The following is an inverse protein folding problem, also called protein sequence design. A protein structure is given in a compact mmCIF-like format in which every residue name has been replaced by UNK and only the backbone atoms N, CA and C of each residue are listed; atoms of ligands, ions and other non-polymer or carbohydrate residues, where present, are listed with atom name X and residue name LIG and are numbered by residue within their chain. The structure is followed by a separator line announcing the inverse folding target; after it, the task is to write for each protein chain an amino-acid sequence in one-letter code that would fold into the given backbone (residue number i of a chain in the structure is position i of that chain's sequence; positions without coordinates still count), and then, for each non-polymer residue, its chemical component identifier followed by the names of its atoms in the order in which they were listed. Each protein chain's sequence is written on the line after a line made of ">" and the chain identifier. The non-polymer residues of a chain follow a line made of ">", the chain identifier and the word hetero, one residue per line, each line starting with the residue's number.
data_IF_556965199464
#
_entry.id   IF_556965199464
#
_cell.length_a   1.000
_cell.length_b   1.000
_cell.length_c   1.000
_cell.angle_alpha   90.00
_cell.angle_beta   90.00
_cell.angle_gamma   90.00
#
_symmetry.space_group_name_H-M   'P 1'
#
loop_
_entity.id
_entity.type
_entity.pdbx_description
1 polymer ?
#
# COMPACT_ATOMS: atom_id res chain seq x y z
N UNK A 1 -34.27 -2.65 31.67
CA UNK A 1 -34.58 -3.28 33.12
C UNK A 1 -34.76 -2.70 34.05
N UNK A 2 -34.72 -1.31 33.94
CA UNK A 2 -35.42 -0.32 35.36
C UNK A 2 -37.05 -0.55 35.55
N UNK A 3 -37.71 -0.40 33.84
CA UNK A 3 -39.13 -0.10 34.07
C UNK A 3 -39.70 -1.71 34.38
N UNK A 4 -39.12 -3.05 34.70
CA UNK A 4 -39.22 -4.30 35.12
C UNK A 4 -39.23 -4.05 36.29
N UNK A 5 -37.92 -3.73 37.05
CA UNK A 5 -38.00 -3.40 38.43
C UNK A 5 -39.08 -2.45 39.02
N UNK A 6 -39.18 -1.37 38.64
CA UNK A 6 -40.34 -0.72 38.92
C UNK A 6 -41.81 -1.59 38.56
N UNK A 7 -42.19 -2.17 37.56
CA UNK A 7 -43.23 -2.83 37.74
C UNK A 7 -43.30 -3.88 38.95
N UNK A 8 -42.15 -4.51 39.15
CA UNK A 8 -42.39 -5.71 40.13
C UNK A 8 -42.57 -4.84 41.34
N UNK A 9 -41.85 -3.94 41.80
CA UNK A 9 -42.02 -3.05 43.08
C UNK A 9 -43.15 -2.43 43.35
N UNK A 10 -43.78 -2.37 42.21
CA UNK A 10 -45.35 -1.28 42.26
C UNK A 10 -46.33 -2.57 42.56
N UNK A 11 -46.29 -3.25 41.39
CA UNK A 11 -47.16 -4.82 42.09
C UNK A 11 -46.90 -5.58 43.62
N UNK A 12 -45.80 -5.38 44.11
CA UNK A 12 -45.64 -5.82 45.78
C UNK A 12 -46.27 -4.65 46.30
N UNK A 13 -46.16 -3.60 46.25
CA UNK A 13 -46.71 -2.40 46.96
C UNK A 13 -48.35 -2.46 47.14
N UNK A 14 -48.76 -2.54 45.90
CA UNK A 14 -50.30 -2.33 45.61
C UNK A 14 -50.81 -3.68 46.07
N UNK A 15 -50.15 -5.03 46.27
CA UNK A 15 -50.29 -6.31 46.81
C UNK A 15 -50.23 -6.05 47.97
N UNK A 16 -49.60 -5.42 48.90
CA UNK A 16 -49.45 -5.40 50.34
C UNK A 16 -50.49 -4.65 50.84
N UNK A 17 -50.49 -3.16 50.41
CA UNK A 17 -51.94 -2.23 50.29
C UNK A 17 -52.72 -2.96 50.64
N UNK A 18 -53.49 -3.81 49.37
CA UNK A 18 -54.75 -4.23 49.15
C UNK A 18 -55.15 -5.14 50.03
N UNK A 19 -53.49 -6.14 51.02
CA UNK A 19 -54.02 -6.92 52.40
C UNK A 19 -54.34 -6.25 53.47
N UNK A 20 -54.09 -4.46 53.36
CA UNK A 20 -54.27 -3.48 54.43
C UNK A 20 -56.13 -3.05 54.25
N UNK A 21 -56.14 -3.00 53.07
CA UNK A 21 -57.66 -2.07 52.95
C UNK A 21 -58.18 -2.52 51.75
N UNK A 22 -59.08 -3.54 52.23
CA UNK A 22 -60.57 -4.12 51.39
C UNK A 22 -60.96 -3.66 50.44
N UNK A 23 -61.18 -2.82 51.13
CA UNK A 23 -62.30 -1.39 50.57
C UNK A 23 -61.97 -0.60 49.39
N UNK A 24 -61.05 -0.87 49.00
CA UNK A 24 -60.56 -0.04 47.65
C UNK A 24 -59.93 -1.20 46.71
N UNK A 25 -60.77 -1.81 46.69
CA UNK A 25 -60.78 -3.25 45.28
C UNK A 25 -60.59 -2.31 43.60
N UNK A 26 -61.51 -1.33 43.52
CA UNK A 26 -60.88 -0.78 42.40
C UNK A 26 -59.71 -0.16 42.05
N UNK A 27 -59.11 0.64 43.09
CA UNK A 27 -57.77 1.48 42.88
C UNK A 27 -56.53 -0.04 43.03
N UNK A 28 -57.11 -0.91 43.78
CA UNK A 28 -55.40 -2.35 43.66
C UNK A 28 -56.00 -3.13 42.35
N UNK A 29 -57.00 -2.82 41.68
CA UNK A 29 -57.13 -3.57 40.21
C UNK A 29 -56.72 -2.67 39.51
N UNK A 30 -56.35 -1.24 39.60
CA UNK A 30 -56.00 -0.27 38.73
C UNK A 30 -54.24 -0.24 38.56
N UNK A 31 -54.13 -0.50 40.32
CA UNK A 31 -52.40 -0.21 40.43
C UNK A 31 -51.87 -1.93 40.46
N UNK A 32 -52.68 -3.25 39.57
CA UNK A 32 -52.11 -3.68 39.71
C UNK A 32 -51.73 -3.91 37.71
N UNK A 33 -53.17 -3.70 37.28
CA UNK A 33 -53.05 -3.25 35.82
C UNK A 33 -51.81 -2.66 34.86
N UNK A 34 -51.51 -1.39 35.83
CA UNK A 34 -50.47 -0.10 35.72
C UNK A 34 -49.27 -1.32 36.23
N UNK A 35 -49.04 -1.68 36.70
CA UNK A 35 -47.99 -2.31 37.37
C UNK A 35 -47.92 -3.37 35.95
N UNK A 36 -49.12 -4.51 35.89
CA UNK A 36 -48.79 -5.09 34.50
C UNK A 36 -47.80 -4.62 33.37
N UNK A 37 -48.97 -3.18 33.46
CA UNK A 37 -48.36 -2.38 31.89
C UNK A 37 -46.73 -1.82 32.19
N UNK A 38 -46.44 -1.79 33.18
CA UNK A 38 -45.07 -0.97 33.05
C UNK A 38 -43.97 -2.46 33.00
N UNK A 39 -44.56 -3.56 33.89
CA UNK A 39 -43.41 -4.98 33.63
C UNK A 39 -43.22 -5.20 32.20
N UNK A 40 -44.86 -5.67 31.00
CA UNK A 40 -45.12 -5.97 29.80
C UNK A 40 -44.28 -4.66 29.09
N UNK A 41 -43.85 -3.12 29.11
CA UNK A 41 -43.85 -2.49 28.41
C UNK A 41 -41.85 -2.40 28.66
N UNK A 42 -41.64 -2.72 30.01
CA UNK A 42 -40.05 -3.07 30.10
C UNK A 42 -39.55 -4.47 29.33
N UNK A 43 -40.57 -5.18 29.41
CA UNK A 43 -39.69 -6.54 28.45
C UNK A 43 -39.75 -6.31 27.43
N UNK A 44 -40.93 -5.45 26.82
CA UNK A 44 -40.69 -5.15 25.09
C UNK A 44 -39.39 -4.08 24.86
N UNK A 45 -39.30 -2.97 25.54
CA UNK A 45 -37.74 -1.95 25.40
C UNK A 45 -36.93 -3.28 25.52
N UNK A 46 -36.60 -3.83 26.58
CA UNK A 46 -35.83 -5.23 26.86
C UNK A 46 -35.40 -5.68 25.57
N UNK A 47 -36.47 -5.97 24.44
CA UNK A 47 -35.69 -7.16 23.74
C UNK A 47 -35.67 -6.50 22.40
N UNK A 48 -35.80 -5.21 22.18
CA UNK A 48 -34.94 -4.37 21.11
C UNK A 48 -34.13 -4.75 20.93
N UNK A 49 -33.30 -4.82 20.10
CA UNK A 49 -31.67 -4.45 20.00
C UNK A 49 -31.35 -3.75 18.85
N UNK A 50 -30.75 -2.65 18.96
CA UNK A 50 -30.35 -2.07 17.40
C UNK A 50 -28.71 -2.22 17.25
N UNK A 51 -28.51 -3.13 16.29
CA UNK A 51 -26.98 -3.08 15.67
C UNK A 51 -26.27 -2.32 14.87
N UNK A 52 -25.52 -1.79 15.11
CA UNK A 52 -24.64 -0.65 14.20
C UNK A 52 -24.42 -0.78 12.79
N UNK A 53 -24.53 -0.32 11.74
CA UNK A 53 -23.50 -0.30 10.26
C UNK A 53 -22.30 -1.27 10.83
N UNK A 54 -21.67 -1.76 10.12
CA UNK A 54 -20.51 -2.86 10.55
C UNK A 54 -20.17 -3.25 11.42
N UNK A 55 -21.29 -3.69 12.30
CA UNK A 55 -21.15 -4.48 13.54
C UNK A 55 -22.14 -5.99 13.47
N UNK A 56 -21.90 -7.19 13.95
CA UNK A 56 -22.61 -8.48 13.92
C UNK A 56 -22.71 -8.78 15.69
N UNK A 57 -23.99 -8.72 15.90
CA UNK A 57 -24.50 -9.24 17.08
C UNK A 57 -24.40 -10.70 17.45
N UNK A 58 -23.39 -10.78 18.07
CA UNK A 58 -23.53 -12.10 18.75
C UNK A 58 -23.73 -12.57 20.26
N UNK A 59 -25.03 -13.92 19.98
CA UNK A 59 -26.29 -13.81 21.14
C UNK A 59 -25.39 -14.80 22.31
N UNK A 60 -24.89 -14.49 23.72
CA UNK A 60 -24.90 -15.35 24.71
C UNK A 60 -25.59 -15.25 25.42
N UNK A 61 -26.14 -16.47 25.73
CA UNK A 61 -27.24 -16.94 26.86
C UNK A 61 -26.63 -17.48 28.02
N UNK A 62 -26.47 -16.81 29.07
CA UNK A 62 -25.94 -17.60 30.28
C UNK A 62 -24.62 -17.69 30.25
N UNK A 63 -23.62 -17.06 29.17
CA UNK A 63 -22.60 -17.42 29.33
C UNK A 63 -22.42 -18.31 27.99
N UNK A 64 -22.89 -19.18 27.36
CA UNK A 64 -22.70 -19.57 26.47
C UNK A 64 -23.64 -19.07 24.95
N UNK A 65 -22.08 -18.97 24.31
CA UNK A 65 -22.14 -18.36 23.18
C UNK A 65 -22.95 -19.09 21.91
N UNK A 66 -24.34 -18.42 21.48
CA UNK A 66 -25.14 -19.06 20.48
C UNK A 66 -24.53 -19.47 18.74
N UNK A 67 -24.49 -20.10 17.79
CA UNK A 67 -24.08 -19.92 16.47
C UNK A 67 -24.97 -18.77 15.71
N UNK A 68 -26.24 -18.19 16.15
CA UNK A 68 -26.85 -17.32 15.67
C UNK A 68 -26.19 -15.51 15.34
N UNK A 69 -26.11 -15.01 14.46
CA UNK A 69 -25.60 -13.75 14.43
C UNK A 69 -26.88 -12.84 14.28
N UNK A 70 -26.75 -11.41 15.05
CA UNK A 70 -27.82 -10.60 14.23
C UNK A 70 -26.71 -9.49 13.24
N UNK A 71 -27.39 -9.29 12.44
CA UNK A 71 -26.99 -8.57 11.47
C UNK A 71 -27.12 -7.09 11.40
N UNK A 72 -26.49 -6.14 11.05
CA UNK A 72 -26.92 -4.38 11.19
C UNK A 72 -28.68 -4.69 11.24
N UNK A 73 -29.03 -3.38 11.95
CA UNK A 73 -30.67 -3.02 11.95
C UNK A 73 -31.11 -3.49 13.54
N UNK A 74 -32.44 -3.31 13.50
CA UNK A 74 -33.46 -3.57 14.27
C UNK A 74 -33.73 -5.03 14.28
N UNK A 75 -33.77 -5.68 15.87
CA UNK A 75 -33.58 -6.60 15.96
C UNK A 75 -34.51 -6.86 17.63
N UNK A 76 -35.87 -7.91 17.63
CA UNK A 76 -36.62 -8.50 18.73
C UNK A 76 -35.83 -9.72 19.17
N UNK A 77 -35.44 -9.48 20.59
CA UNK A 77 -34.52 -10.66 20.95
C UNK A 77 -35.13 -11.08 21.88
N UNK A 78 -34.55 -12.60 22.82
CA UNK A 78 -35.27 -12.53 24.00
C UNK A 78 -34.56 -11.91 25.12
N UNK A 79 -34.85 -10.98 25.93
CA UNK A 79 -34.11 -9.90 27.18
C UNK A 79 -33.32 -10.33 28.04
N UNK A 80 -33.45 -11.81 27.70
CA UNK A 80 -32.49 -12.85 28.90
C UNK A 80 -31.04 -12.79 27.95
N UNK A 81 -30.93 -12.59 26.61
CA UNK A 81 -29.61 -12.39 26.06
C UNK A 81 -28.70 -11.60 25.78
N UNK A 82 -27.80 -11.49 26.14
CA UNK A 82 -26.37 -10.80 26.30
C UNK A 82 -26.26 -10.27 24.63
N UNK A 83 -26.43 -9.57 24.02
CA UNK A 83 -26.00 -9.44 22.50
C UNK A 83 -24.54 -8.36 22.60
N UNK A 84 -23.47 -9.61 22.61
CA UNK A 84 -21.92 -9.12 22.35
C UNK A 84 -21.96 -8.34 20.87
N UNK A 85 -21.88 -7.30 20.85
CA UNK A 85 -21.60 -6.70 19.55
C UNK A 85 -19.65 -6.52 19.10
N UNK A 86 -19.59 -7.38 17.95
CA UNK A 86 -18.02 -7.42 17.08
C UNK A 86 -18.22 -6.87 15.92
N UNK A 87 -17.17 -6.01 15.73
CA UNK A 87 -16.76 -5.21 14.34
C UNK A 87 -17.10 -5.73 13.24
N UNK A 88 -17.01 -5.58 12.11
CA UNK A 88 -17.00 -6.76 11.45
C UNK A 88 -16.33 -5.97 9.98
N UNK A 89 -15.86 -4.57 10.32
CA UNK A 89 -15.08 -3.15 9.29
C UNK A 89 -13.70 -3.92 9.08
N UNK A 90 -13.63 -3.53 8.22
CA UNK A 90 -11.83 -3.49 7.76
C UNK A 90 -10.83 -3.10 9.16
N UNK A 91 -10.14 -3.82 9.85
CA UNK A 91 -9.42 -3.00 10.61
C UNK A 91 -8.01 -3.17 10.20
N UNK A 92 -7.24 -2.05 10.96
CA UNK A 92 -5.75 -2.02 10.88
C UNK A 92 -4.90 -3.17 12.12
N UNK A 93 -3.82 -3.49 11.78
CA UNK A 93 -2.57 -3.62 12.30
C UNK A 93 -1.62 -3.25 11.95
N UNK A 94 -0.86 -2.31 12.51
CA UNK A 94 0.53 -1.31 12.40
C UNK A 94 1.70 -2.30 12.91
N UNK A 95 2.34 -2.51 12.59
CA UNK A 95 3.78 -3.00 13.45
C UNK A 95 5.16 -1.86 12.71
N UNK A 96 5.32 -0.58 13.38
CA UNK A 96 6.23 0.12 13.04
C UNK A 96 7.04 -0.02 13.98
N UNK A 97 8.49 0.62 13.63
CA UNK A 97 9.50 0.90 14.41
C UNK A 97 9.68 2.57 15.10
N UNK A 98 8.47 3.24 14.06
CA UNK A 98 8.50 4.35 14.39
C UNK A 98 7.31 5.02 15.41
N UNK A 99 8.00 5.48 16.59
CA UNK A 99 7.01 6.12 17.75
C UNK A 99 5.81 7.30 17.03
N UNK A 100 4.72 6.43 17.40
CA UNK A 100 2.91 7.15 17.34
C UNK A 100 2.60 6.52 15.94
N UNK A 101 3.43 5.75 14.66
CA UNK A 101 2.84 5.36 13.69
C UNK A 101 2.10 3.30 13.93
N UNK A 102 2.35 3.26 14.99
CA UNK A 102 2.01 1.67 15.69
C UNK A 102 0.89 1.72 16.26
N UNK A 103 -0.09 0.56 16.25
CA UNK A 103 -0.93 0.00 16.86
C UNK A 103 -0.91 0.12 18.22
N UNK A 104 0.65 -0.03 18.92
CA UNK A 104 0.68 0.06 20.50
C UNK A 104 2.05 1.57 20.67
N UNK A 105 2.08 2.17 21.36
CA UNK A 105 2.71 3.12 22.05
C UNK A 105 4.51 2.16 22.18
N UNK A 106 5.22 2.64 21.39
CA UNK A 106 6.58 1.93 21.42
C UNK A 106 7.25 1.53 20.41
N UNK A 107 8.16 0.61 20.31
CA UNK A 107 8.60 0.18 19.29
C UNK A 107 7.70 -1.24 18.48
N UNK A 108 7.33 -1.43 17.82
CA UNK A 108 6.54 -2.56 17.48
C UNK A 108 6.87 -3.03 15.95
N UNK A 109 7.98 -2.80 15.49
CA UNK A 109 8.28 -2.97 14.66
C UNK A 109 9.10 -4.84 14.47
N UNK A 110 9.23 -5.18 13.71
CA UNK A 110 9.49 -6.48 13.45
C UNK A 110 10.74 -7.05 13.19
N UNK A 111 11.40 -7.32 13.73
CA UNK A 111 13.10 -8.01 13.72
C UNK A 111 13.54 -9.08 13.20
N UNK A 112 13.30 -9.90 12.40
CA UNK A 112 13.66 -10.87 11.48
C UNK A 112 15.12 -11.34 11.02
N UNK A 113 15.71 -12.55 11.12
CA UNK A 113 16.78 -12.73 10.63
C UNK A 113 16.15 -13.52 9.22
N UNK A 114 17.57 -12.87 8.04
CA UNK A 114 17.27 -13.08 6.80
C UNK A 114 18.42 -14.72 6.36
N UNK A 115 18.43 -14.94 5.18
CA UNK A 115 19.26 -16.29 4.65
C UNK A 115 20.43 -16.15 5.01
N UNK A 116 20.93 -14.84 4.91
CA UNK A 116 22.65 -14.46 5.14
C UNK A 116 23.16 -14.07 6.33
N UNK A 117 22.37 -14.15 7.10
CA UNK A 117 22.22 -14.33 8.96
C UNK A 117 22.10 -12.99 9.29
N UNK A 118 21.60 -12.28 8.51
CA UNK A 118 21.61 -10.50 8.80
C UNK A 118 20.19 -10.12 9.22
N UNK A 119 20.42 -9.01 10.72
CA UNK A 119 19.35 -8.47 11.39
C UNK A 119 18.08 -8.01 10.06
N UNK A 120 17.19 -7.80 10.31
CA UNK A 120 16.33 -7.30 9.56
C UNK A 120 15.22 -6.21 10.08
N UNK A 121 14.99 -4.96 10.05
CA UNK A 121 14.04 -4.53 10.61
C UNK A 121 12.75 -4.15 9.72
N UNK A 122 11.60 -4.86 9.75
CA UNK A 122 10.33 -4.93 8.91
C UNK A 122 9.31 -4.11 9.55
N UNK A 123 8.85 -3.05 8.92
CA UNK A 123 7.82 -2.47 9.16
C UNK A 123 6.52 -2.88 8.40
N UNK A 124 5.43 -3.16 8.99
CA UNK A 124 4.20 -3.79 8.36
C UNK A 124 2.65 -3.47 8.78
N UNK A 125 1.45 -3.57 8.15
CA UNK A 125 0.37 -3.15 8.29
C UNK A 125 -0.60 -4.19 7.31
N UNK A 126 -0.78 -4.72 8.61
CA UNK A 126 -1.97 -6.01 7.92
C UNK A 126 -3.35 -5.67 7.73
N UNK A 127 -4.28 -5.35 7.14
CA UNK A 127 -5.42 -4.75 7.29
C UNK A 127 -6.11 -6.13 6.87
N UNK A 128 -7.35 -6.48 8.16
CA UNK A 128 -8.46 -7.74 8.37
C UNK A 128 -9.44 -7.25 8.77
N UNK A 129 -10.56 -8.29 8.43
CA UNK A 129 -11.85 -7.99 8.91
C UNK A 129 -12.02 -9.52 9.64
N UNK A 130 -12.84 -9.33 10.79
CA UNK A 130 -13.83 -10.09 11.38
C UNK A 130 -15.12 -11.04 10.15
N UNK A 131 -15.03 -12.32 9.71
CA UNK A 131 -16.22 -13.08 9.15
C UNK A 131 -17.65 -13.10 10.05
N UNK A 132 -18.32 -12.42 9.35
CA UNK A 132 -19.55 -12.19 10.50
C UNK A 132 -20.25 -13.88 10.52
N UNK A 133 -19.88 -14.68 10.05
CA UNK A 133 -20.71 -16.06 9.93
C UNK A 133 -19.86 -16.64 10.96
N UNK A 134 -18.29 -16.43 11.33
CA UNK A 134 -18.07 -16.77 12.51
C UNK A 134 -17.66 -16.13 13.69
N UNK A 135 -17.93 -14.86 13.72
CA UNK A 135 -17.56 -14.24 14.80
C UNK A 135 -18.37 -15.01 15.81
N UNK A 136 -19.19 -15.77 16.45
CA UNK A 136 -19.57 -16.79 17.01
C UNK A 136 -18.15 -17.24 17.64
N UNK A 137 -17.49 -17.70 16.85
CA UNK A 137 -16.42 -18.46 17.38
C UNK A 137 -15.27 -18.28 17.95
N UNK A 138 -14.93 -17.10 17.02
CA UNK A 138 -13.79 -16.09 17.40
C UNK A 138 -14.34 -15.63 18.66
N UNK A 139 -15.24 -15.28 19.15
CA UNK A 139 -15.49 -14.57 20.61
C UNK A 139 -15.58 -15.60 21.56
N UNK A 140 -15.76 -16.64 21.05
CA UNK A 140 -16.21 -18.36 21.93
C UNK A 140 -14.58 -18.51 22.61
N UNK A 141 -13.51 -18.59 21.40
CA UNK A 141 -12.51 -19.50 20.96
C UNK A 141 -11.38 -18.27 21.47
N UNK A 142 -11.58 -17.00 21.55
CA UNK A 142 -10.14 -16.15 21.95
C UNK A 142 -10.75 -14.56 22.47
N UNK A 143 -12.33 -14.36 22.86
CA UNK A 143 -12.44 -13.07 23.26
C UNK A 143 -12.65 -11.90 22.39
N UNK A 144 -12.70 -11.02 22.68
CA UNK A 144 -12.61 -9.72 21.72
C UNK A 144 -10.84 -9.88 21.76
N UNK A 145 -10.53 -9.56 22.74
CA UNK A 145 -8.63 -9.23 22.17
C UNK A 145 -8.00 -10.55 21.33
N UNK A 146 -8.71 -10.47 20.16
CA UNK A 146 -8.17 -11.49 18.74
C UNK A 146 -7.15 -10.73 18.17
N UNK A 147 -7.19 -9.57 18.25
CA UNK A 147 -6.09 -8.25 17.96
C UNK A 147 -4.65 -9.34 18.39
N UNK A 148 -4.69 -8.94 19.78
CA UNK A 148 -3.57 -9.11 20.44
C UNK A 148 -3.31 -10.87 20.69
N UNK A 149 -4.29 -11.44 21.04
CA UNK A 149 -4.07 -13.00 20.93
C UNK A 149 -3.64 -13.94 19.49
N UNK A 150 -4.96 -13.08 18.64
CA UNK A 150 -3.99 -14.05 16.88
C UNK A 150 -3.05 -13.51 16.10
N UNK A 151 -4.05 -11.95 15.75
CA UNK A 151 -3.48 -11.43 14.38
C UNK A 151 -1.89 -11.02 14.44
N UNK A 152 -1.49 -10.25 16.49
CA UNK A 152 -0.22 -9.90 15.99
C UNK A 152 0.71 -10.91 16.17
N UNK A 153 0.79 -12.31 17.03
CA UNK A 153 1.41 -13.16 17.21
C UNK A 153 1.65 -14.24 16.10
N UNK A 154 0.57 -13.91 15.37
CA UNK A 154 0.30 -15.08 14.03
C UNK A 154 1.09 -14.46 12.77
N UNK A 155 0.75 -12.98 12.73
CA UNK A 155 1.55 -12.22 11.74
C UNK A 155 3.26 -11.88 11.73
N UNK A 156 3.38 -12.33 13.05
CA UNK A 156 4.83 -11.95 13.66
C UNK A 156 5.70 -13.10 13.20
N UNK A 157 4.66 -14.56 13.78
CA UNK A 157 5.61 -15.61 13.28
C UNK A 157 5.50 -15.82 12.17
N UNK A 158 4.28 -15.65 10.85
CA UNK A 158 4.69 -15.81 9.60
C UNK A 158 5.64 -14.82 8.71
N UNK A 159 5.81 -13.74 8.98
CA UNK A 159 7.12 -12.84 8.79
C UNK A 159 8.14 -13.46 9.08
N UNK A 160 8.55 -13.68 10.70
CA UNK A 160 9.69 -14.61 10.70
C UNK A 160 10.66 -15.98 9.58
N UNK A 161 8.94 -16.75 9.94
CA UNK A 161 9.03 -17.73 9.14
C UNK A 161 9.32 -17.88 7.43
N UNK A 162 9.18 -16.52 7.40
CA UNK A 162 9.31 -16.58 5.31
C UNK A 162 10.40 -15.29 5.22
N UNK A 163 10.97 -15.05 6.45
CA UNK A 163 11.92 -13.84 5.93
C UNK A 163 13.34 -14.76 5.44
N UNK A 164 13.25 -16.07 6.07
CA UNK A 164 14.62 -16.84 6.32
C UNK A 164 15.25 -17.31 4.81
N UNK A 165 14.13 -17.14 3.99
CA UNK A 165 14.23 -17.85 2.75
C UNK A 165 14.71 -16.72 1.94
N UNK A 166 15.19 -15.51 1.99
CA UNK A 166 15.31 -14.41 1.26
C UNK A 166 16.88 -13.70 1.88
N UNK A 167 17.53 -13.19 1.27
CA UNK A 167 18.62 -12.25 1.39
C UNK A 167 18.13 -10.78 1.90
N UNK A 168 18.81 -10.20 2.69
CA UNK A 168 18.50 -8.54 3.05
C UNK A 168 18.68 -8.01 1.78
N UNK A 169 19.54 -8.26 1.21
CA UNK A 169 19.20 -7.00 -0.36
C UNK A 169 18.18 -7.51 -0.87
N UNK A 170 17.87 -8.71 -1.06
CA UNK A 170 16.81 -9.13 -2.10
C UNK A 170 14.88 -8.33 -1.13
N UNK A 171 15.08 -8.65 -0.12
CA UNK A 171 14.33 -7.82 0.66
C UNK A 171 13.54 -6.30 0.74
N UNK A 172 15.08 -5.61 0.47
CA UNK A 172 15.31 -4.29 0.18
C UNK A 172 14.98 -3.67 -1.11
N UNK A 173 14.92 -4.52 -2.08
CA UNK A 173 14.78 -4.28 -3.52
C UNK A 173 14.61 -4.81 -4.34
N UNK A 174 14.98 -6.16 -4.63
CA UNK A 174 14.19 -6.79 -5.94
C UNK A 174 13.27 -7.63 -5.58
N UNK A 175 12.75 -8.54 -4.13
CA UNK A 175 12.44 -9.22 -4.30
C UNK A 175 11.13 -8.98 -3.46
N UNK A 176 10.84 -7.47 -2.92
CA UNK A 176 9.57 -6.74 -1.66
C UNK A 176 8.37 -7.59 -2.25
N UNK A 177 8.14 -7.58 -3.26
CA UNK A 177 6.71 -8.14 -4.08
C UNK A 177 6.59 -9.25 -3.96
N UNK A 178 7.26 -10.40 -3.85
CA UNK A 178 7.37 -11.84 -4.08
C UNK A 178 7.26 -12.42 -2.47
N UNK A 179 7.81 -11.80 -1.67
CA UNK A 179 8.02 -11.99 -0.25
C UNK A 179 6.97 -11.48 0.17
N UNK A 180 6.17 -10.06 -0.04
CA UNK A 180 4.66 -9.44 0.74
C UNK A 180 3.68 -11.04 0.07
N UNK A 181 3.39 -11.59 -1.18
CA UNK A 181 2.69 -12.22 -1.39
C UNK A 181 2.83 -13.83 -0.68
N UNK A 182 4.05 -13.86 -0.63
CA UNK A 182 4.39 -15.29 0.24
C UNK A 182 3.80 -15.08 1.67
N UNK A 183 4.39 -13.90 2.33
CA UNK A 183 3.82 -13.97 3.67
C UNK A 183 2.46 -13.72 3.72
N UNK A 184 1.34 -13.56 3.07
CA UNK A 184 0.04 -12.78 2.23
C UNK A 184 -0.35 -13.98 2.33
N UNK A 185 -0.48 -15.50 1.67
CA UNK A 185 -0.60 -16.26 1.24
C UNK A 185 -0.68 -16.84 2.77
N UNK A 186 0.42 -17.44 3.39
CA UNK A 186 0.86 -18.17 5.04
C UNK A 186 -0.10 -17.71 6.11
N UNK A 187 -0.41 -16.29 6.26
CA UNK A 187 -1.34 -15.56 6.73
C UNK A 187 -2.45 -15.71 6.39
N UNK A 188 -3.01 -15.84 5.39
CA UNK A 188 -4.30 -15.99 4.66
C UNK A 188 -4.87 -17.38 5.24
N UNK A 189 -4.09 -18.43 5.07
CA UNK A 189 -4.08 -19.74 5.37
C UNK A 189 -5.04 -19.72 6.85
N UNK A 190 -4.09 -18.82 7.46
CA UNK A 190 -4.29 -19.40 9.24
C UNK A 190 -5.42 -18.72 9.83
N UNK A 191 -5.68 -17.44 8.75
CA UNK A 191 -6.26 -16.69 9.19
C UNK A 191 -8.26 -16.99 8.91
N UNK A 192 -8.33 -17.34 7.98
CA UNK A 192 -9.56 -17.93 7.39
C UNK A 192 -9.56 -19.16 8.62
N UNK A 193 -8.66 -19.88 9.01
CA UNK A 193 -9.02 -21.33 9.96
C UNK A 193 -9.91 -20.78 11.44
N UNK A 194 -9.42 -19.23 11.41
CA UNK A 194 -9.80 -18.69 12.55
C UNK A 194 -11.05 -17.55 12.91
N UNK A 195 -11.39 -17.84 11.39
CA UNK A 195 -12.60 -16.63 11.01
C UNK A 195 -12.52 -14.99 10.88
N UNK A 196 -11.11 -14.90 10.58
CA UNK A 196 -10.63 -13.61 9.82
C UNK A 196 -10.72 -13.85 8.29
N UNK A 197 -10.54 -12.72 8.09
CA UNK A 197 -10.18 -12.76 6.55
C UNK A 197 -9.44 -11.65 6.28
N UNK A 198 -8.37 -12.21 5.72
CA UNK A 198 -7.10 -10.87 5.53
C UNK A 198 -7.26 -10.18 4.11
N UNK A 199 -7.24 -9.04 3.81
CA UNK A 199 -7.90 -7.80 3.13
C UNK A 199 -6.45 -7.67 2.14
N UNK A 200 -5.48 -7.29 3.04
CA UNK A 200 -4.17 -6.47 2.79
C UNK A 200 -3.22 -7.05 3.45
N UNK A 201 -1.88 -7.19 2.92
CA UNK A 201 -0.73 -6.82 3.69
C UNK A 201 0.22 -5.99 2.72
N UNK A 202 0.33 -4.99 3.82
CA UNK A 202 1.26 -3.82 2.99
C UNK A 202 2.83 -4.06 4.23
N UNK A 203 4.34 -4.12 2.87
CA UNK A 203 5.02 -3.92 3.42
C UNK A 203 5.77 -2.71 3.42
N UNK A 204 5.61 -1.26 4.74
CA UNK A 204 5.97 -0.36 4.91
C UNK A 204 7.16 -0.41 4.58
N UNK A 205 8.12 -0.38 5.04
CA UNK A 205 9.60 -0.37 4.98
C UNK A 205 10.72 -1.45 5.55
N UNK A 206 11.74 -1.68 5.06
CA UNK A 206 12.63 -2.76 5.37
C UNK A 206 13.83 -1.82 5.78
N UNK A 207 14.25 -1.84 6.83
CA UNK A 207 15.71 -1.63 7.52
C UNK A 207 16.58 -2.57 7.65
N UNK A 208 17.92 -2.39 6.94
CA UNK A 208 18.96 -3.20 6.88
C UNK A 208 19.86 -1.79 8.52
N UNK A 209 20.73 -2.78 9.13
CA UNK A 209 21.72 -2.16 9.97
C UNK A 209 22.77 -1.35 9.55
N UNK A 210 23.06 -0.14 9.56
CA UNK A 210 23.49 0.62 8.88
C UNK A 210 25.07 0.19 8.20
N UNK A 211 25.44 -0.74 8.94
CA UNK A 211 27.08 -0.99 8.34
C UNK A 211 26.48 -1.83 7.14
N UNK A 212 25.86 -2.58 7.06
CA UNK A 212 25.41 -3.71 5.66
C UNK A 212 24.90 -2.28 4.81
N UNK A 213 23.95 -1.69 5.26
CA UNK A 213 23.10 -0.76 4.20
C UNK A 213 24.38 -0.05 3.44
N UNK A 214 25.58 0.91 4.16
CA UNK A 214 26.54 1.73 3.63
C UNK A 214 27.26 0.61 2.63
N UNK A 215 27.13 -0.78 2.72
CA UNK A 215 27.92 -1.56 2.16
C UNK A 215 27.61 -1.74 0.76
N UNK A 216 26.07 -2.49 1.17
CA UNK A 216 25.07 -2.63 -0.28
C UNK A 216 24.74 -1.27 -1.02
N UNK A 217 24.93 -0.12 -0.57
CA UNK A 217 24.78 1.15 -1.33
C UNK A 217 26.14 1.29 -2.35
N UNK A 218 27.30 0.72 -1.45
CA UNK A 218 28.51 0.99 -2.61
C UNK A 218 28.23 0.04 -3.46
N UNK A 219 28.07 -0.81 -3.03
CA UNK A 219 28.17 -2.31 -4.25
C UNK A 219 27.51 -2.12 -5.33
N UNK A 220 26.27 -1.20 -5.18
CA UNK A 220 25.13 -0.81 -6.06
C UNK A 220 25.71 0.11 -6.83
N UNK A 221 26.43 1.42 -6.61
CA UNK A 221 27.06 2.73 -7.17
C UNK A 221 28.21 2.05 -8.20
N UNK A 222 29.22 1.14 -7.25
CA UNK A 222 29.94 0.48 -8.44
C UNK A 222 29.35 -0.60 -9.63
N UNK A 223 28.16 -1.35 -8.97
CA UNK A 223 27.52 -1.75 -10.47
C UNK A 223 26.88 -1.07 -11.82
N UNK A 224 26.45 0.44 -11.06
CA UNK A 224 26.03 1.22 -12.17
C UNK A 224 26.66 2.06 -12.16
N UNK A 225 28.17 1.88 -11.98
CA UNK A 225 29.19 3.03 -12.52
C UNK A 225 29.55 1.72 -13.68
N UNK A 226 29.86 1.00 -13.09
CA UNK A 226 30.31 -0.28 -14.13
C UNK A 226 29.33 -0.56 -15.24
N UNK A 227 27.90 -0.42 -15.09
CA UNK A 227 26.74 -0.66 -16.28
C UNK A 227 26.86 1.07 -17.44
N UNK A 228 26.97 1.86 -16.15
CA UNK A 228 27.75 3.44 -17.46
C UNK A 228 28.57 3.13 -18.25
N UNK A 229 29.70 2.52 -17.71
CA UNK A 229 30.94 2.58 -18.73
C UNK A 229 31.00 1.47 -19.84
N UNK A 230 30.11 0.44 -19.39
CA UNK A 230 29.95 -0.19 -21.26
C UNK A 230 29.04 0.86 -21.45
N UNK A 231 27.63 1.21 -21.45
CA UNK A 231 26.75 2.26 -22.14
C UNK A 231 28.07 3.45 -22.92
N UNK A 232 29.07 3.80 -22.04
CA UNK A 232 29.96 4.52 -22.74
C UNK A 232 30.71 4.22 -23.75
N UNK A 233 31.40 2.71 -23.31
CA UNK A 233 31.95 2.25 -24.47
C UNK A 233 30.75 1.74 -25.81
N UNK A 234 29.94 1.30 -25.94
CA UNK A 234 29.22 1.07 -26.61
C UNK A 234 28.76 2.47 -27.61
N UNK A 235 28.66 3.43 -27.01
CA UNK A 235 28.28 5.15 -27.50
C UNK A 235 29.61 5.44 -28.38
N UNK A 236 30.58 5.28 -27.75
CA UNK A 236 31.91 5.59 -28.18
C UNK A 236 32.14 4.37 -29.62
N UNK A 237 31.93 3.08 -29.55
CA UNK A 237 32.02 2.44 -30.94
C UNK A 237 31.05 2.90 -31.54
N UNK A 238 30.20 2.91 -31.50
CA UNK A 238 29.39 3.59 -32.57
C UNK A 238 29.87 4.84 -32.82
N UNK A 239 30.10 5.63 -32.42
CA UNK A 239 30.82 6.58 -32.65
C UNK A 239 31.80 7.02 -33.24
N UNK A 240 32.57 5.85 -33.32
CA UNK A 240 34.02 5.60 -34.05
C UNK A 240 33.46 5.08 -34.99
N UNK A 241 32.40 4.03 -35.57
CA UNK A 241 32.30 3.26 -36.83
C UNK A 241 31.36 4.61 -37.80
N UNK A 242 30.26 5.42 -37.04
CA UNK A 242 29.57 6.36 -37.84
C UNK A 242 30.86 7.54 -38.28
N UNK A 243 31.90 7.84 -37.37
CA UNK A 243 32.84 8.24 -38.24
C UNK A 243 33.63 7.70 -39.76
N UNK A 244 34.04 6.38 -38.81
CA UNK A 244 34.29 5.53 -40.69
C UNK A 244 33.90 5.68 -41.48
N UNK A 245 32.74 5.65 -41.37
CA UNK A 245 31.42 5.20 -42.48
C UNK A 245 31.22 6.96 -43.19
N UNK A 246 31.69 8.48 -42.37
CA UNK A 246 31.31 8.90 -43.08
C UNK A 246 32.70 9.42 -44.14
N UNK A 247 33.90 9.21 -43.38
CA UNK A 247 34.84 9.35 -43.81
C UNK A 247 34.92 7.97 -45.26
N UNK A 248 34.75 7.00 -44.72
CA UNK A 248 34.50 6.21 -46.69
C UNK A 248 33.52 6.68 -47.63
N UNK A 249 32.43 7.35 -46.82
CA UNK A 249 31.55 8.25 -47.68
C UNK A 249 32.55 9.28 -48.48
N UNK A 250 32.96 9.76 -47.87
CA UNK A 250 33.82 11.50 -48.27
C UNK A 250 34.61 10.43 -49.48
N UNK A 251 35.48 9.58 -48.87
CA UNK A 251 36.76 8.97 -49.97
C UNK A 251 36.32 9.08 -51.11
N UNK A 252 34.75 7.67 -51.01
CA UNK A 252 34.24 7.30 -52.33
C UNK A 252 33.79 8.79 -53.14
N UNK A 253 33.00 9.61 -52.82
CA UNK A 253 32.71 10.82 -53.40
C UNK A 253 34.10 11.91 -54.15
N UNK A 254 35.20 11.57 -53.02
CA UNK A 254 36.36 12.40 -53.53
C UNK A 254 36.63 11.76 -55.24
N UNK A 255 36.51 9.91 -55.05
CA UNK A 255 36.89 9.55 -56.12
C UNK A 255 36.05 9.05 -57.19
N UNK A 256 34.92 9.50 -57.29
CA UNK A 256 34.01 9.38 -58.11
C UNK A 256 34.18 10.75 -58.85
N UNK A 257 34.13 11.99 -58.13
CA UNK A 257 34.38 13.52 -58.74
C UNK A 257 35.68 13.25 -59.08
N UNK A 258 37.00 12.90 -59.36
CA UNK A 258 38.15 12.93 -59.09
C UNK A 258 38.24 11.82 -60.91
N UNK A 259 37.27 11.00 -60.16
CA UNK A 259 37.30 10.14 -62.14
C UNK A 259 36.22 10.96 -63.12
N UNK A 260 35.68 11.66 -62.71
CA UNK A 260 34.86 12.10 -63.77
C UNK A 260 35.10 13.63 -63.98
N UNK A 261 35.96 14.52 -63.35
CA UNK A 261 36.65 15.73 -63.53
C UNK A 261 37.20 15.71 -64.53
N UNK A 262 36.70 16.53 -65.60
CA UNK A 262 37.31 16.49 -67.18
C UNK A 262 37.62 18.07 -66.91
N UNK A 263 39.35 18.25 -67.50
CA UNK A 263 39.88 19.96 -67.37
C UNK A 263 38.26 21.14 -67.70
N UNK A 264 37.91 20.77 -68.58
CA UNK A 264 36.64 21.52 -69.08
C UNK A 264 35.18 21.68 -68.20
N UNK A 265 35.11 20.84 -67.50
CA UNK A 265 34.39 21.07 -66.04
C UNK A 265 35.21 21.16 -65.01
N UNK A 266 35.89 21.58 -64.59
CA UNK A 266 36.66 22.07 -63.65
C UNK A 266 36.82 23.74 -63.92
N UNK A 267 36.95 24.01 -65.26
CA UNK A 267 36.46 25.35 -65.93
C UNK A 267 35.30 25.94 -65.91
N UNK A 268 34.04 25.23 -65.68
CA UNK A 268 32.95 25.58 -65.71
C UNK A 268 32.34 25.64 -64.73
N UNK A 269 32.74 25.13 -62.88
CA UNK A 269 33.03 25.17 -61.51
C UNK A 269 33.32 26.69 -61.53
N UNK A 270 34.51 27.00 -62.42
CA UNK A 270 35.23 28.14 -61.90
C UNK A 270 34.66 29.46 -62.19
N UNK A 271 34.23 29.24 -63.55
CA UNK A 271 32.87 30.32 -64.01
C UNK A 271 32.10 30.53 -63.67
N UNK A 272 31.06 29.48 -62.97
CA UNK A 272 29.87 29.58 -62.10
C UNK A 272 30.52 29.93 -60.57
N UNK A 273 31.35 29.48 -60.09
CA UNK A 273 31.84 30.27 -58.88
C UNK A 273 32.25 31.39 -58.71
N UNK A 274 32.51 32.04 -59.91
CA UNK A 274 32.80 33.49 -60.07
C UNK A 274 31.64 33.99 -60.51
N UNK A 275 30.60 33.56 -60.55
CA UNK A 275 29.16 34.05 -61.29
C UNK A 275 28.31 34.60 -60.06
N UNK A 276 28.25 33.62 -59.26
CA UNK A 276 28.01 33.35 -58.10
C UNK A 276 28.20 34.48 -57.02
N UNK A 277 30.01 34.59 -57.00
CA UNK A 277 30.71 35.91 -56.34
C UNK A 277 30.45 37.35 -56.93
N UNK A 278 29.98 37.24 -57.92
CA UNK A 278 29.40 38.34 -58.74
C UNK A 278 28.69 39.07 -58.65
N UNK A 279 27.41 38.29 -57.99
CA UNK A 279 25.73 37.99 -58.13
C UNK A 279 25.95 38.38 -56.24
N UNK A 280 26.88 38.37 -55.56
CA UNK A 280 26.94 38.65 -53.97
C UNK A 280 26.53 39.56 -53.54
N UNK A 281 25.38 40.29 -52.28
CA UNK A 281 25.45 41.57 -51.99
C UNK A 281 26.60 42.09 -51.41
N UNK A 282 27.51 41.22 -50.80
CA UNK A 282 28.44 41.71 -50.18
C UNK A 282 29.95 41.04 -50.95
N UNK A 283 30.28 41.98 -51.72
CA UNK A 283 30.83 41.85 -52.78
C UNK A 283 32.49 42.00 -52.00
N UNK A 284 33.32 41.47 -51.68
CA UNK A 284 34.99 41.89 -51.72
C UNK A 284 35.19 41.40 -52.63
N UNK A 285 36.11 42.70 -53.28
CA UNK A 285 36.82 42.47 -54.54
C UNK A 285 37.90 41.42 -54.70
N UNK A 286 37.88 40.22 -54.93
CA UNK A 286 39.21 39.07 -54.76
C UNK A 286 39.62 39.23 -56.37
N UNK A 287 40.42 39.59 -56.29
CA UNK A 287 41.43 39.07 -57.77
C UNK A 287 42.37 38.33 -57.51
N UNK A 288 42.14 37.10 -58.37
CA UNK A 288 42.74 36.04 -58.70
C UNK A 288 44.14 36.21 -59.81
N UNK A 289 45.00 36.27 -59.19
CA UNK A 289 46.37 36.35 -60.39
C UNK A 289 46.72 34.86 -60.55
N UNK A 290 47.44 34.39 -62.18
CA UNK A 290 47.83 33.52 -62.37
C UNK A 290 49.09 33.02 -61.43
N UNK A 291 48.92 32.80 -59.87
CA UNK A 291 49.53 32.10 -59.09
C UNK A 291 48.67 31.90 -57.96
N UNK A 292 48.77 30.70 -57.49
CA UNK A 292 48.02 29.73 -56.35
C UNK A 292 47.64 30.28 -55.04
N UNK A 293 47.84 31.30 -55.02
CA UNK A 293 47.34 32.62 -53.35
C UNK A 293 46.62 33.59 -54.11
N UNK A 294 45.16 33.36 -53.64
CA UNK A 294 44.12 34.31 -53.83
C UNK A 294 44.64 36.00 -52.45
N UNK A 295 44.92 36.92 -53.25
CA UNK A 295 44.71 38.16 -52.60
C UNK A 295 43.14 38.92 -52.26
N UNK A 296 42.83 38.27 -51.11
CA UNK A 296 41.38 39.29 -50.55
C UNK A 296 41.81 41.15 -50.33
N UNK A 297 41.28 41.89 -51.08
CA UNK A 297 40.98 43.20 -50.79
C UNK A 297 40.00 43.57 -50.25
N UNK A 298 39.89 44.43 -49.07
CA UNK A 298 39.04 44.15 -48.18
C UNK A 298 38.54 45.50 -48.06
N UNK A 299 37.79 46.36 -49.36
CA UNK A 299 37.08 47.29 -49.46
C UNK A 299 36.65 48.41 -48.68
N UNK A 300 37.02 48.67 -47.59
CA UNK A 300 36.40 49.90 -46.50
C UNK A 300 36.52 51.03 -47.36
N UNK A 301 35.62 51.73 -48.11
CA UNK A 301 35.44 52.91 -48.52
C UNK A 301 34.95 53.53 -46.80
N UNK A 302 35.67 54.75 -46.63
CA UNK A 302 34.91 55.91 -45.35
C UNK A 302 33.77 56.31 -46.08
#
# INVERSE_FOLDING_TARGET
>A
MFLVFLGVLTFIIVSIVGKMRPDARKAIVAGRLIAFLFMALGILTASIVQIDPGEAGVKVLFGKVKKDILPSGLHLVNPLLDIRRVDIKTQNYTMSGVHDEGAQVGDDAIQVLTSDGLQVTIDLTVLYRVVAAEAPRLLQETGFDYRDKIVRPLSRTKIRDNAVYYQAIELYSLKRDEFQDRIYNSIETDFKKRGLMLEQLLVRGITLPESVRTTIEQKINAEQEAQKMQFVLQKEKQEAERKRVEAQGIADYQRIISESLTDKQLQYENIKAMKELAQSQNSKMIIMGRGNTPIILDGKSQ
#
